data_IF_877210258770
#
_entry.id   IF_877210258770
#
_cell.length_a   1.000
_cell.length_b   1.000
_cell.length_c   1.000
_cell.angle_alpha   90.00
_cell.angle_beta   90.00
_cell.angle_gamma   90.00
#
_symmetry.space_group_name_H-M   'P 1'
#
loop_
_entity.id
_entity.type
_entity.pdbx_description
1 polymer ?
#
# COMPACT_ATOMS: atom_id res chain seq x y z
N UNK A 1 10.00 35.39 15.57
CA UNK A 1 9.80 34.37 14.56
C UNK A 1 9.36 33.19 15.75
N UNK A 2 7.80 33.26 15.95
CA UNK A 2 7.33 32.17 16.85
C UNK A 2 6.65 30.86 16.49
N UNK A 3 7.00 30.64 14.85
CA UNK A 3 6.96 29.29 14.36
C UNK A 3 7.56 28.56 13.44
N UNK A 4 8.96 28.53 13.79
CA UNK A 4 9.80 27.38 12.88
C UNK A 4 8.96 26.00 13.54
N UNK A 5 8.37 25.60 13.36
CA UNK A 5 8.00 23.80 14.35
C UNK A 5 8.97 23.12 13.36
N UNK A 6 9.93 22.81 13.73
CA UNK A 6 10.69 21.71 13.53
C UNK A 6 10.19 20.19 13.46
N UNK A 7 9.75 19.30 12.60
CA UNK A 7 9.61 18.51 12.74
C UNK A 7 10.54 17.14 13.43
N UNK A 8 10.49 16.58 14.59
CA UNK A 8 11.29 15.72 14.87
C UNK A 8 10.74 14.63 14.32
N UNK A 9 11.73 13.24 14.44
CA UNK A 9 11.64 11.73 13.33
C UNK A 9 11.36 11.34 14.69
N UNK A 10 10.15 10.22 14.70
CA UNK A 10 9.58 9.27 15.71
C UNK A 10 10.51 8.85 16.27
N UNK A 11 11.78 8.57 15.43
CA UNK A 11 12.98 7.26 15.93
C UNK A 11 14.21 8.66 16.28
N UNK A 12 14.80 8.94 17.37
CA UNK A 12 15.80 9.75 17.50
C UNK A 12 17.07 9.07 16.61
N UNK A 13 16.92 8.34 16.49
CA UNK A 13 18.09 7.46 15.18
C UNK A 13 18.73 8.43 13.66
N UNK A 14 17.19 8.43 13.58
CA UNK A 14 16.54 9.22 12.07
C UNK A 14 16.82 10.38 11.89
N UNK A 15 18.00 10.78 11.00
CA UNK A 15 17.94 12.38 10.11
C UNK A 15 16.56 13.10 10.04
N UNK A 16 16.91 14.01 10.63
CA UNK A 16 15.71 15.06 10.82
C UNK A 16 15.19 15.36 9.08
N UNK A 17 13.84 15.13 9.05
CA UNK A 17 13.21 15.39 7.41
C UNK A 17 13.91 16.88 6.92
N UNK A 18 14.22 16.89 5.96
CA UNK A 18 14.32 17.99 4.59
C UNK A 18 13.29 18.78 4.21
N UNK A 19 13.23 19.67 3.06
CA UNK A 19 12.36 20.23 2.57
C UNK A 19 11.73 19.52 1.61
N UNK A 20 12.15 18.84 0.93
CA UNK A 20 11.37 17.76 -0.08
C UNK A 20 11.01 16.39 0.20
N UNK A 21 11.41 15.91 2.13
CA UNK A 21 10.81 14.81 2.36
C UNK A 21 9.20 14.38 2.80
N UNK A 22 8.86 13.81 2.54
CA UNK A 22 7.30 13.93 3.04
C UNK A 22 7.17 12.46 4.32
N UNK A 23 6.50 13.67 5.24
CA UNK A 23 6.33 13.31 6.43
C UNK A 23 4.74 12.66 6.52
N UNK A 24 4.59 11.93 7.43
CA UNK A 24 3.44 11.07 8.54
C UNK A 24 3.02 11.15 9.04
N UNK A 25 2.22 11.46 9.93
CA UNK A 25 2.13 11.32 11.19
C UNK A 25 1.48 10.23 12.24
N UNK A 26 0.41 9.55 11.18
CA UNK A 26 -0.01 8.32 11.77
C UNK A 26 0.57 7.19 10.73
N UNK A 27 0.34 6.15 11.48
CA UNK A 27 0.45 4.88 10.38
C UNK A 27 -0.53 4.46 9.70
N UNK A 28 -0.08 4.30 8.09
CA UNK A 28 -1.22 3.36 7.37
C UNK A 28 -1.80 2.37 7.78
N UNK A 29 -3.26 2.40 7.90
CA UNK A 29 -4.37 1.53 8.10
C UNK A 29 -3.98 0.02 7.18
N UNK A 30 -4.70 -0.96 7.63
CA UNK A 30 -4.80 -2.64 6.86
C UNK A 30 -6.09 -1.97 5.47
N UNK A 31 -5.20 -2.43 4.80
CA UNK A 31 -5.73 -2.83 3.07
C UNK A 31 -6.45 -3.68 2.52
N UNK A 32 -6.14 -4.75 3.18
CA UNK A 32 -6.82 -6.37 2.92
C UNK A 32 -8.23 -6.31 2.91
N UNK A 33 -8.85 -5.99 4.11
CA UNK A 33 -10.36 -5.60 4.50
C UNK A 33 -10.91 -4.46 3.78
N UNK A 34 -12.12 -4.83 3.59
CA UNK A 34 -13.11 -3.21 3.48
C UNK A 34 -13.31 -2.06 4.97
N UNK A 35 -13.21 -1.25 4.57
CA UNK A 35 -13.47 -0.80 6.00
C UNK A 35 -14.25 0.41 5.46
N UNK A 36 -15.76 1.15 5.74
CA UNK A 36 -16.01 2.09 5.06
C UNK A 36 -15.92 3.23 5.47
N UNK A 37 -15.21 3.19 6.72
CA UNK A 37 -15.38 4.92 8.23
C UNK A 37 -14.41 5.14 7.29
N UNK A 38 -12.84 4.44 6.37
CA UNK A 38 -11.45 4.68 6.09
C UNK A 38 -11.76 5.56 4.34
N UNK A 39 -12.62 4.74 4.06
CA UNK A 39 -12.92 4.60 2.59
C UNK A 39 -11.98 3.34 2.30
N UNK A 40 -11.67 2.57 2.53
CA UNK A 40 -10.86 1.39 1.93
C UNK A 40 -12.04 0.17 1.52
N UNK A 41 -11.68 0.26 0.25
CA UNK A 41 -12.29 -0.68 -0.69
C UNK A 41 -11.75 -2.68 0.13
N UNK A 42 -11.11 -2.88 0.54
CA UNK A 42 -10.05 -4.05 0.42
C UNK A 42 -9.60 -4.81 -0.92
N UNK A 43 -8.99 -5.95 -0.61
CA UNK A 43 -8.17 -6.37 -1.89
C UNK A 43 -8.58 -7.62 -2.20
N UNK A 44 -9.86 -7.61 -2.15
CA UNK A 44 -10.75 -8.79 -2.54
C UNK A 44 -11.42 -8.61 -4.56
N UNK A 45 -11.28 -9.66 -4.92
CA UNK A 45 -11.52 -9.94 -6.41
C UNK A 45 -10.49 -8.64 -7.16
N UNK A 46 -9.52 -8.49 -6.89
CA UNK A 46 -8.07 -7.57 -7.40
C UNK A 46 -7.66 -8.73 -7.99
N UNK A 47 -6.91 -8.55 -9.43
CA UNK A 47 -6.29 -9.52 -9.82
C UNK A 47 -4.74 -9.39 -9.35
N UNK A 48 -3.91 -10.47 -9.31
CA UNK A 48 -2.83 -10.59 -8.99
C UNK A 48 -1.86 -11.26 -9.58
N UNK A 49 -0.83 -11.67 -9.60
CA UNK A 49 0.55 -12.08 -10.14
C UNK A 49 0.90 -13.45 -9.56
N UNK A 50 0.90 -14.54 -9.97
CA UNK A 50 0.97 -15.82 -9.35
C UNK A 50 2.33 -15.99 -8.80
N UNK A 51 3.26 -15.56 -10.49
CA UNK A 51 4.85 -15.41 -10.40
C UNK A 51 5.47 -14.16 -9.37
N UNK A 52 5.12 -13.59 -9.05
CA UNK A 52 6.07 -12.61 -8.92
C UNK A 52 5.44 -12.66 -7.11
N UNK A 53 6.48 -11.91 -5.94
CA UNK A 53 7.30 -12.47 -5.15
C UNK A 53 6.57 -10.99 -4.20
N UNK A 54 6.45 -9.92 -4.87
CA UNK A 54 6.19 -8.47 -4.37
C UNK A 54 4.87 -8.24 -4.45
N UNK A 55 4.38 -6.94 -4.22
CA UNK A 55 2.85 -6.35 -3.56
C UNK A 55 2.09 -7.02 -4.64
N UNK A 56 2.26 -6.60 -6.05
CA UNK A 56 1.66 -7.28 -6.90
C UNK A 56 1.31 -8.86 -6.90
N UNK A 57 1.99 -9.58 -6.50
CA UNK A 57 2.19 -11.15 -6.00
C UNK A 57 1.12 -11.55 -5.46
N UNK A 58 0.18 -12.66 -5.85
CA UNK A 58 -0.60 -13.18 -4.62
C UNK A 58 -0.78 -13.39 -3.58
N UNK A 59 0.35 -13.85 -3.06
CA UNK A 59 0.65 -13.75 -1.57
C UNK A 59 0.19 -13.24 -0.42
N UNK A 60 1.07 -11.54 -1.27
CA UNK A 60 0.35 -10.34 -0.49
C UNK A 60 -0.69 -9.66 -0.90
N UNK A 61 -0.81 -9.49 -2.13
CA UNK A 61 -1.95 -9.25 -3.19
C UNK A 61 -3.60 -9.61 -2.15
N UNK A 62 -3.56 -11.05 -2.06
CA UNK A 62 -4.94 -11.13 -1.43
C UNK A 62 -4.04 -11.21 0.49
N UNK A 63 -3.13 -11.11 0.60
CA UNK A 63 -3.24 -11.42 2.00
C UNK A 63 -3.50 -12.19 2.33
N UNK A 64 -2.67 -13.25 1.89
CA UNK A 64 -2.61 -14.77 2.62
C UNK A 64 -3.91 -16.07 2.56
N UNK A 65 -5.11 -14.79 1.73
CA UNK A 65 -5.99 -15.86 1.57
C UNK A 65 -6.14 -16.78 0.83
N UNK A 66 -5.39 -17.24 -0.58
CA UNK A 66 -5.53 -17.49 -1.39
C UNK A 66 -5.93 -17.10 -2.76
N UNK A 67 -5.66 -17.57 -3.74
CA UNK A 67 -6.24 -17.02 -5.39
C UNK A 67 -6.54 -17.64 -6.14
N UNK A 68 -7.75 -17.45 -7.11
CA UNK A 68 -8.00 -18.37 -8.24
C UNK A 68 -7.82 -17.94 -9.86
N UNK A 69 -6.79 -19.06 -10.46
CA UNK A 69 -6.34 -18.61 -11.68
C UNK A 69 -7.25 -18.50 -12.38
N UNK A 70 -7.84 -17.69 -13.70
CA UNK A 70 -8.76 -18.09 -14.69
C UNK A 70 -7.90 -17.32 -16.04
N UNK A 71 -8.08 -18.48 -17.22
CA UNK A 71 -7.59 -18.04 -18.66
C UNK A 71 -9.46 -17.25 -19.25
N UNK A 72 -8.47 -16.07 -19.65
CA UNK A 72 -9.60 -15.53 -20.72
C UNK A 72 -8.80 -15.32 -21.94
N UNK A 73 -10.12 -15.29 -23.30
CA UNK A 73 -9.60 -14.83 -24.55
C UNK A 73 -9.31 -13.36 -24.21
N UNK A 74 -8.33 -12.67 -24.70
CA UNK A 74 -8.02 -11.21 -24.72
C UNK A 74 -8.12 -10.70 -26.29
N UNK A 75 -9.25 -9.92 -26.65
CA UNK A 75 -8.66 -8.96 -28.38
C UNK A 75 -7.59 -7.86 -28.08
N UNK A 76 -6.77 -8.15 -28.01
CA UNK A 76 -5.61 -6.79 -28.74
C UNK A 76 -5.38 -6.36 -30.18
N UNK A 77 -4.92 -4.87 -30.54
CA UNK A 77 -4.54 -4.56 -31.47
C UNK A 77 -3.08 -5.21 -32.15
N UNK A 78 -3.23 -6.37 -32.56
CA UNK A 78 -1.68 -6.98 -33.45
C UNK A 78 -0.96 -6.43 -34.73
#
# INVERSE_FOLDING_TARGET
DRYSFELKPHNPMHKAPGKKDLVYLESSPGFCEKNTRLSILGTHGRTCNESSDGVDGCDLMCCGRGFRTQTMFVVERC
#
